data_IF_603784065740
#
_entry.id   IF_603784065740
#
_cell.length_a   1.000
_cell.length_b   1.000
_cell.length_c   1.000
_cell.angle_alpha   90.00
_cell.angle_beta   90.00
_cell.angle_gamma   90.00
#
_symmetry.space_group_name_H-M   'P 1'
#
loop_
_entity.id
_entity.type
_entity.pdbx_description
1 polymer ?
#
# COMPACT_ATOMS: atom_id res chain seq x y z
N UNK A 1 26.47 -8.76 -25.36
CA UNK A 1 25.43 -8.23 -24.66
C UNK A 1 24.75 -6.33 -24.63
N UNK A 2 24.74 -6.32 -25.98
CA UNK A 2 24.43 -5.29 -26.38
C UNK A 2 24.27 -5.06 -27.84
N UNK A 3 22.46 -5.13 -28.02
CA UNK A 3 22.00 -4.82 -28.94
C UNK A 3 20.62 -5.44 -28.98
N UNK A 4 19.03 -4.82 -27.97
CA UNK A 4 17.89 -4.98 -28.14
C UNK A 4 17.35 -3.90 -28.27
N UNK A 5 17.66 -3.09 -28.86
CA UNK A 5 16.94 -1.98 -29.09
C UNK A 5 16.75 -2.05 -30.78
N UNK A 6 15.68 -1.79 -31.18
CA UNK A 6 14.88 -2.34 -32.36
C UNK A 6 14.90 -0.90 -33.43
N UNK A 7 15.64 -0.31 -34.39
CA UNK A 7 15.51 0.42 -35.25
C UNK A 7 13.65 0.70 -36.20
N UNK A 8 13.47 1.79 -35.79
CA UNK A 8 11.84 2.08 -36.39
C UNK A 8 12.54 2.78 -37.89
N UNK A 9 11.76 2.17 -38.78
CA UNK A 9 11.79 2.75 -39.98
C UNK A 9 10.77 4.31 -40.28
N UNK A 10 11.17 5.26 -39.82
CA UNK A 10 10.70 6.58 -40.23
C UNK A 10 9.72 6.74 -40.62
N UNK A 11 9.00 8.21 -39.77
CA UNK A 11 7.61 8.47 -39.96
C UNK A 11 7.91 10.11 -39.85
N UNK A 12 6.88 10.60 -40.53
CA UNK A 12 6.27 12.16 -40.46
C UNK A 12 5.27 11.99 -39.62
N UNK A 13 4.80 12.39 -39.39
CA UNK A 13 3.50 12.83 -37.85
C UNK A 13 4.01 11.55 -37.08
N UNK A 14 4.75 11.20 -36.34
CA UNK A 14 4.66 10.23 -34.96
C UNK A 14 3.22 9.78 -34.32
N UNK A 15 2.93 9.16 -34.83
CA UNK A 15 1.69 8.30 -34.12
C UNK A 15 2.44 7.36 -32.42
N UNK A 16 1.83 6.82 -31.51
CA UNK A 16 1.67 6.49 -30.25
C UNK A 16 2.51 5.39 -30.43
N UNK A 17 2.98 4.99 -31.26
CA UNK A 17 3.94 4.02 -31.70
C UNK A 17 5.14 4.00 -31.73
N UNK A 18 5.75 5.68 -31.52
CA UNK A 18 6.85 5.98 -31.87
C UNK A 18 7.89 6.23 -30.41
N UNK A 19 7.10 5.85 -29.47
CA UNK A 19 8.25 6.20 -27.89
C UNK A 19 9.17 5.20 -27.75
N UNK A 20 9.82 5.44 -26.94
CA UNK A 20 11.19 4.17 -26.42
C UNK A 20 10.90 4.31 -25.22
N UNK A 21 9.86 5.53 -24.26
CA UNK A 21 9.63 5.82 -22.75
C UNK A 21 8.50 6.72 -22.53
N UNK A 22 7.33 5.78 -21.87
CA UNK A 22 6.42 6.83 -21.01
C UNK A 22 6.98 7.10 -19.61
N UNK A 23 7.28 8.49 -19.61
CA UNK A 23 7.38 9.38 -18.05
C UNK A 23 5.76 8.85 -17.44
N UNK A 24 5.56 8.50 -16.36
CA UNK A 24 4.31 8.60 -15.38
C UNK A 24 4.60 9.13 -13.91
N UNK A 25 4.34 10.97 -14.47
CA UNK A 25 5.08 11.48 -12.95
C UNK A 25 3.62 11.49 -12.36
N UNK A 26 3.49 10.51 -11.26
CA UNK A 26 2.19 10.33 -10.44
C UNK A 26 1.30 11.67 -9.72
N UNK A 27 1.87 12.76 -9.81
CA UNK A 27 1.01 13.84 -9.28
C UNK A 27 0.05 14.75 -10.16
N UNK A 28 0.14 15.35 -9.33
CA UNK A 28 -1.38 16.29 -10.04
C UNK A 28 -0.39 16.91 -10.89
N UNK A 29 -0.47 17.88 -12.49
CA UNK A 29 0.06 18.05 -12.86
C UNK A 29 0.73 19.88 -12.61
N UNK A 30 -0.16 20.59 -11.74
CA UNK A 30 -0.04 22.08 -11.17
C UNK A 30 1.23 21.75 -10.18
N UNK A 31 1.13 20.47 -9.05
CA UNK A 31 1.94 20.23 -8.12
C UNK A 31 3.30 19.64 -9.08
N UNK A 32 3.28 18.72 -9.87
CA UNK A 32 5.03 19.07 -10.38
C UNK A 32 5.31 20.51 -11.20
N UNK A 33 4.31 21.09 -11.19
CA UNK A 33 5.05 22.19 -12.16
C UNK A 33 5.81 23.30 -10.79
N UNK A 34 5.10 22.95 -9.75
CA UNK A 34 5.15 23.71 -8.26
C UNK A 34 6.35 23.26 -7.80
N UNK A 35 6.62 21.95 -7.82
CA UNK A 35 8.32 21.07 -7.59
C UNK A 35 9.22 21.91 -8.24
N UNK A 36 8.86 21.63 -9.63
CA UNK A 36 9.81 22.47 -10.47
C UNK A 36 10.10 24.39 -10.51
N UNK A 37 9.14 24.89 -10.01
CA UNK A 37 9.44 26.51 -9.21
C UNK A 37 10.27 26.50 -8.32
N UNK A 38 10.22 24.90 -7.33
CA UNK A 38 11.62 25.42 -6.57
C UNK A 38 12.23 24.23 -6.56
N UNK A 39 13.27 23.88 -7.70
CA UNK A 39 14.49 23.16 -8.09
C UNK A 39 13.93 21.81 -8.30
N UNK A 40 13.43 21.39 -8.10
CA UNK A 40 12.54 19.95 -8.63
C UNK A 40 12.15 19.88 -9.81
N UNK A 41 11.41 19.44 -10.14
CA UNK A 41 10.68 19.11 -11.52
C UNK A 41 9.79 18.12 -12.50
N UNK A 42 9.92 17.80 -13.36
CA UNK A 42 9.75 16.47 -14.07
C UNK A 42 10.26 16.89 -15.88
N UNK A 43 10.82 15.82 -15.97
CA UNK A 43 11.51 15.19 -17.70
C UNK A 43 11.28 16.03 -18.52
N UNK A 44 12.03 16.50 -19.37
CA UNK A 44 11.33 17.09 -21.12
C UNK A 44 12.99 15.97 -21.50
N UNK A 45 12.54 15.22 -22.07
CA UNK A 45 13.92 14.04 -23.11
C UNK A 45 12.81 13.91 -24.36
N UNK A 46 13.75 14.11 -25.41
CA UNK A 46 13.54 13.63 -26.63
C UNK A 46 13.00 12.01 -26.74
N UNK A 47 11.74 12.21 -27.41
CA UNK A 47 10.70 10.60 -27.74
C UNK A 47 10.61 10.00 -26.73
N UNK A 48 10.30 10.72 -25.57
CA UNK A 48 9.16 10.70 -24.72
C UNK A 48 8.65 10.93 -24.86
N UNK A 49 7.21 10.86 -24.25
CA UNK A 49 5.77 10.66 -23.47
C UNK A 49 5.85 10.85 -22.42
N UNK A 50 5.11 12.05 -21.35
CA UNK A 50 5.01 12.11 -20.36
C UNK A 50 3.73 11.93 -19.69
N UNK A 51 3.02 11.31 -18.80
CA UNK A 51 1.78 11.83 -18.49
C UNK A 51 1.81 12.15 -16.86
N UNK A 52 0.53 12.93 -16.47
CA UNK A 52 0.51 13.23 -14.89
C UNK A 52 -0.90 12.54 -14.49
N UNK A 53 -0.37 11.82 -13.30
CA UNK A 53 -1.31 10.19 -12.80
C UNK A 53 -2.22 11.47 -11.52
N UNK A 54 -1.95 12.56 -11.77
CA UNK A 54 -2.99 13.03 -10.90
C UNK A 54 -2.97 12.29 -8.98
N UNK A 55 -2.62 11.86 -8.75
CA UNK A 55 -2.64 11.02 -7.27
C UNK A 55 -1.87 12.29 -6.03
N UNK A 56 -2.46 12.60 -5.41
CA UNK A 56 -2.54 13.67 -4.62
C UNK A 56 -1.42 12.95 -3.41
N UNK A 57 -1.46 14.34 -2.62
CA UNK A 57 -0.38 14.12 -1.31
C UNK A 57 -0.52 13.28 -0.67
N UNK A 58 0.55 13.05 0.61
CA UNK A 58 0.39 12.28 1.73
C UNK A 58 -1.39 13.18 2.83
N UNK A 59 -0.96 14.52 2.65
CA UNK A 59 -2.15 14.91 3.71
C UNK A 59 -3.40 14.41 3.01
N UNK A 60 -3.25 15.14 1.36
CA UNK A 60 -5.02 14.48 1.10
C UNK A 60 -5.31 12.91 1.20
N UNK A 61 -4.53 12.23 1.32
CA UNK A 61 -4.56 11.08 1.61
C UNK A 61 -4.92 10.40 3.05
N UNK A 62 -4.09 11.40 3.86
CA UNK A 62 -4.80 10.78 5.06
C UNK A 62 -6.00 11.55 6.19
N UNK A 63 -6.36 12.84 5.29
CA UNK A 63 -7.35 13.24 5.15
C UNK A 63 -8.82 12.69 4.92
N UNK A 64 -8.32 11.75 3.42
CA UNK A 64 -9.45 11.03 3.01
C UNK A 64 -9.72 9.62 3.65
N UNK A 65 -8.79 8.98 4.32
CA UNK A 65 -8.91 8.10 4.94
C UNK A 65 -9.72 8.27 6.45
N UNK A 66 -9.19 9.41 7.03
CA UNK A 66 -10.23 10.09 8.66
C UNK A 66 -11.74 10.40 7.68
N UNK A 67 -12.07 10.74 7.02
CA UNK A 67 -13.29 10.96 6.25
C UNK A 67 -13.75 9.92 5.88
N UNK A 68 -13.83 8.77 5.65
CA UNK A 68 -14.00 7.28 5.23
C UNK A 68 -14.25 6.96 6.66
N UNK A 69 -13.22 7.15 7.58
CA UNK A 69 -13.35 6.25 9.11
C UNK A 69 -14.66 6.48 9.58
N UNK A 70 -14.71 8.32 9.30
CA UNK A 70 -15.90 8.78 9.61
C UNK A 70 -17.28 8.32 8.96
N UNK A 71 -17.31 8.15 8.05
CA UNK A 71 -18.14 8.59 7.19
C UNK A 71 -18.77 6.78 7.60
N UNK A 72 -18.28 5.45 8.21
CA UNK A 72 -18.08 4.19 8.14
C UNK A 72 -18.67 4.34 10.14
N UNK A 73 -18.46 4.60 10.56
CA UNK A 73 -18.43 4.53 12.08
C UNK A 73 -19.54 5.40 12.62
N UNK A 74 -20.38 6.45 11.94
CA UNK A 74 -21.70 7.27 12.08
C UNK A 74 -22.37 6.74 11.55
N UNK A 75 -22.74 4.89 10.96
CA UNK A 75 -24.18 4.97 10.44
C UNK A 75 -24.64 4.37 12.05
N UNK A 76 -26.22 4.89 11.49
CA UNK A 76 -27.10 4.70 12.35
C UNK A 76 -28.33 3.25 11.69
N UNK A 77 -28.41 2.62 12.39
CA UNK A 77 -29.08 1.42 11.95
C UNK A 77 -30.78 1.56 11.44
N UNK A 78 -30.57 2.63 11.63
CA UNK A 78 -32.06 3.46 11.38
C UNK A 78 -32.06 4.60 10.22
N UNK A 79 -31.13 4.98 9.76
CA UNK A 79 -30.99 5.90 8.09
C UNK A 79 -29.97 5.66 7.17
N UNK A 80 -31.10 4.53 7.09
CA UNK A 80 -30.48 3.95 5.58
C UNK A 80 -30.25 4.99 4.21
N UNK A 81 -28.88 5.14 3.98
CA UNK A 81 -28.87 6.23 2.46
C UNK A 81 -28.03 7.20 2.99
N UNK A 82 -27.81 7.45 4.34
CA UNK A 82 -26.60 9.05 4.61
C UNK A 82 -25.16 8.96 4.08
N UNK A 83 -24.79 7.53 5.02
CA UNK A 83 -23.61 7.18 4.72
C UNK A 83 -22.71 7.12 3.78
N UNK A 84 -23.73 6.23 3.05
CA UNK A 84 -23.04 6.20 1.75
C UNK A 84 -22.63 7.79 0.41
N UNK A 85 -23.38 8.58 1.11
CA UNK A 85 -23.19 9.49 0.59
C UNK A 85 -21.37 10.65 0.91
N UNK A 86 -21.38 10.18 2.40
CA UNK A 86 -19.95 10.47 3.29
C UNK A 86 -18.95 9.56 2.64
N UNK A 87 -19.33 8.29 2.43
CA UNK A 87 -17.82 7.83 1.80
C UNK A 87 -17.57 8.49 0.55
N UNK A 88 -18.95 8.99 -0.10
CA UNK A 88 -18.43 9.32 -1.62
C UNK A 88 -17.60 11.01 -1.42
N UNK A 89 -18.25 11.50 -0.56
CA UNK A 89 -17.53 12.82 -0.43
C UNK A 89 -15.87 12.96 0.72
N UNK A 90 -15.86 11.34 1.01
CA UNK A 90 -14.63 11.29 1.87
C UNK A 90 -13.30 11.13 0.47
N UNK A 91 -13.50 11.56 -0.56
CA UNK A 91 -12.79 11.17 -1.57
C UNK A 91 -12.03 9.90 -1.62
N UNK A 92 -12.38 8.90 -1.23
CA UNK A 92 -11.26 7.94 -0.67
C UNK A 92 -10.81 7.50 -1.57
N UNK A 93 -12.21 6.59 -2.50
CA UNK A 93 -12.69 5.96 -3.93
C UNK A 93 -12.12 6.64 -4.79
N UNK A 94 -11.90 7.88 -4.59
CA UNK A 94 -11.67 8.90 -5.87
C UNK A 94 -9.93 8.59 -6.21
N UNK A 95 -9.37 8.69 -4.56
CA UNK A 95 -7.57 8.34 -5.16
C UNK A 95 -7.67 6.85 -5.19
N UNK A 96 -8.09 6.12 -5.03
CA UNK A 96 -8.31 4.45 -5.51
C UNK A 96 -8.29 4.63 -7.06
N UNK A 97 -9.32 5.29 -7.09
CA UNK A 97 -9.56 5.48 -8.62
C UNK A 97 -8.21 5.78 -9.62
N UNK A 98 -7.56 6.62 -8.90
CA UNK A 98 -6.58 7.62 -9.71
C UNK A 98 -5.35 6.61 -9.55
N UNK A 99 -5.48 6.07 -8.63
CA UNK A 99 -3.94 4.98 -8.64
C UNK A 99 -4.12 3.99 -9.68
N UNK A 100 -5.08 2.85 -9.57
CA UNK A 100 -5.60 1.94 -11.12
C UNK A 100 -5.61 2.45 -12.02
N UNK A 101 -6.14 4.12 -12.00
CA UNK A 101 -6.18 4.09 -13.57
C UNK A 101 -4.50 4.45 -13.50
N UNK A 102 -3.35 4.94 -13.09
CA UNK A 102 -2.65 5.07 -13.47
C UNK A 102 -1.58 3.58 -13.97
N UNK A 103 -1.72 2.42 -12.85
CA UNK A 103 -1.70 1.18 -13.07
C UNK A 103 -2.05 0.88 -14.10
N UNK A 104 -3.47 0.76 -14.82
CA UNK A 104 -3.56 0.14 -15.99
C UNK A 104 -3.01 0.95 -17.17
N UNK A 105 -2.77 1.96 -16.92
CA UNK A 105 -1.79 2.97 -17.78
C UNK A 105 -1.17 2.09 -18.15
N UNK A 106 -0.14 2.45 -16.69
CA UNK A 106 1.57 1.55 -16.90
C UNK A 106 1.62 -0.16 -17.19
N UNK A 107 0.41 -0.93 -16.85
CA UNK A 107 0.18 -2.31 -17.37
C UNK A 107 0.19 -2.47 -19.32
N UNK A 108 -0.85 -1.32 -19.53
CA UNK A 108 -1.44 -1.04 -21.11
C UNK A 108 -0.14 -0.92 -21.90
N UNK A 109 0.57 -0.03 -21.45
CA UNK A 109 1.77 0.47 -22.58
C UNK A 109 3.13 -0.15 -22.38
N UNK A 110 3.47 -1.72 -21.41
CA UNK A 110 4.08 -2.38 -21.08
C UNK A 110 3.67 -3.77 -21.98
N UNK A 111 2.14 -3.87 -21.80
CA UNK A 111 1.61 -5.30 -21.91
C UNK A 111 1.71 -4.86 -23.20
N UNK A 112 0.40 -4.53 -23.77
CA UNK A 112 0.22 -4.18 -24.98
C UNK A 112 0.51 -2.99 -26.26
N UNK A 113 1.39 -2.37 -25.67
CA UNK A 113 2.18 -1.38 -26.38
C UNK A 113 3.86 -1.26 -27.01
N UNK A 114 4.19 -2.41 -25.64
CA UNK A 114 5.71 -2.61 -25.46
C UNK A 114 6.41 -2.18 -25.42
N UNK A 115 6.12 -0.44 -25.06
CA UNK A 115 6.76 0.24 -24.42
C UNK A 115 7.25 0.12 -22.65
N UNK A 116 8.52 1.03 -22.98
CA UNK A 116 8.89 1.20 -21.51
C UNK A 116 8.58 2.12 -20.50
N UNK A 117 8.43 2.03 -19.47
CA UNK A 117 7.67 2.97 -18.48
C UNK A 117 8.52 3.11 -17.29
N UNK A 118 8.76 4.58 -17.15
CA UNK A 118 8.95 5.27 -15.71
C UNK A 118 8.52 5.65 -15.13
N UNK A 119 8.08 5.07 -13.84
CA UNK A 119 7.38 5.48 -12.75
C UNK A 119 7.92 6.70 -11.66
N UNK A 120 6.91 7.65 -11.61
CA UNK A 120 8.31 8.59 -10.50
C UNK A 120 7.23 9.62 -9.63
N UNK A 121 7.79 10.06 -8.81
CA UNK A 121 6.79 11.31 -7.75
C UNK A 121 7.55 12.15 -7.70
N UNK A 122 7.51 13.25 -6.66
CA UNK A 122 8.36 13.98 -5.86
C UNK A 122 9.90 13.15 -5.60
N UNK A 123 9.69 12.59 -4.53
CA UNK A 123 10.33 11.53 -3.85
C UNK A 123 10.96 10.42 -4.07
N UNK A 124 10.11 9.78 -4.59
CA UNK A 124 9.62 8.09 -4.62
C UNK A 124 9.40 7.08 -4.50
N UNK A 125 9.26 7.44 -3.15
CA UNK A 125 8.70 6.68 -2.03
C UNK A 125 7.30 6.17 -1.73
N UNK A 126 6.10 7.11 -1.78
CA UNK A 126 4.65 6.72 -1.83
C UNK A 126 4.23 5.97 -2.77
N UNK A 127 3.64 6.94 -3.80
CA UNK A 127 2.99 7.12 -4.96
C UNK A 127 3.53 6.18 -5.47
N UNK A 128 4.75 6.29 -5.83
CA UNK A 128 5.96 5.25 -7.17
C UNK A 128 5.51 3.79 -6.48
N UNK A 129 5.71 3.51 -5.16
CA UNK A 129 5.66 1.78 -4.71
C UNK A 129 4.54 1.57 -4.69
N UNK A 130 3.24 2.37 -4.71
CA UNK A 130 1.69 1.73 -4.97
C UNK A 130 1.43 1.63 -6.50
N UNK A 131 2.29 2.51 -7.28
CA UNK A 131 1.83 2.08 -8.54
C UNK A 131 2.36 0.84 -9.77
N UNK A 132 3.94 0.95 -9.11
CA UNK A 132 4.95 -0.04 -9.55
C UNK A 132 4.82 -1.49 -9.23
N UNK A 133 3.87 -1.39 -7.71
CA UNK A 133 3.94 -2.79 -7.33
C UNK A 133 2.62 -3.56 -7.57
N UNK A 134 1.70 -2.88 -7.90
CA UNK A 134 0.12 -2.66 -8.42
C UNK A 134 0.81 -2.98 -10.24
N UNK A 135 1.27 -2.95 -10.84
CA UNK A 135 1.85 -2.89 -12.06
C UNK A 135 2.46 -4.56 -12.34
N UNK A 136 3.31 -4.80 -11.31
CA UNK A 136 3.77 -5.97 -10.82
C UNK A 136 3.00 -6.76 -10.47
N UNK A 137 1.91 -7.12 -10.01
CA UNK A 137 0.69 -7.81 -9.65
C UNK A 137 -0.09 -7.71 -10.41
N UNK A 138 -0.58 -7.24 -11.76
CA UNK A 138 -0.90 -7.13 -12.73
C UNK A 138 -0.36 -8.04 -14.10
N UNK A 139 1.07 -8.10 -13.98
CA UNK A 139 1.70 -8.50 -15.13
C UNK A 139 2.59 -9.56 -15.04
N UNK A 140 2.56 -9.55 -13.38
CA UNK A 140 3.32 -11.20 -13.36
C UNK A 140 2.44 -11.83 -12.29
N UNK A 141 2.05 -13.26 -12.82
CA UNK A 141 1.77 -14.07 -11.84
C UNK A 141 2.42 -14.61 -10.41
N UNK A 142 3.75 -14.42 -10.46
CA UNK A 142 4.26 -15.27 -9.14
C UNK A 142 3.82 -13.84 -8.03
N UNK A 143 3.87 -12.68 -8.64
CA UNK A 143 3.50 -12.01 -7.22
C UNK A 143 2.08 -11.54 -6.64
N UNK A 144 1.17 -13.08 -7.60
CA UNK A 144 -0.45 -13.37 -7.28
C UNK A 144 -0.14 -14.60 -6.21
N UNK A 145 0.97 -15.01 -5.66
CA UNK A 145 1.08 -15.98 -5.14
C UNK A 145 1.27 -15.68 -3.71
N UNK A 146 1.06 -16.66 -2.34
CA UNK A 146 1.41 -16.20 -1.30
C UNK A 146 2.66 -15.66 -1.11
N UNK A 147 3.81 -16.47 -1.35
CA UNK A 147 5.24 -16.03 -1.05
C UNK A 147 5.43 -14.77 -2.02
N UNK A 148 5.31 -14.54 -3.20
CA UNK A 148 4.91 -13.94 -4.51
C UNK A 148 4.77 -12.51 -3.71
N UNK A 149 3.47 -12.45 -3.20
CA UNK A 149 3.09 -10.97 -2.78
C UNK A 149 4.18 -10.64 -1.19
N UNK A 150 3.88 -11.65 -0.34
CA UNK A 150 5.53 -11.29 0.62
C UNK A 150 6.17 -10.67 0.39
N UNK A 151 6.96 -11.40 -0.24
CA UNK A 151 7.86 -10.72 -1.60
C UNK A 151 8.42 -9.39 -2.11
N UNK A 152 6.89 -9.00 -2.66
CA UNK A 152 6.52 -8.13 -3.31
C UNK A 152 6.42 -6.82 -2.42
N UNK A 153 5.87 -6.72 -1.66
CA UNK A 153 6.00 -5.59 0.03
C UNK A 153 6.99 -5.46 0.03
N UNK A 154 8.07 -6.70 0.77
CA UNK A 154 9.25 -6.81 0.89
C UNK A 154 10.32 -5.98 0.60
N UNK A 155 10.50 -6.02 -1.27
CA UNK A 155 10.93 -5.61 -2.27
C UNK A 155 10.43 -4.31 -2.38
N UNK A 156 8.98 -3.92 -2.74
CA UNK A 156 8.77 -2.43 -3.40
C UNK A 156 8.20 -1.32 -2.35
N UNK A 157 8.06 -1.93 -0.95
CA UNK A 157 7.71 -1.17 -0.04
C UNK A 157 9.06 -1.07 1.31
N UNK A 158 9.55 -2.35 1.50
CA UNK A 158 10.71 -2.53 2.20
C UNK A 158 11.49 -2.29 1.80
N UNK A 159 12.35 -2.31 1.06
CA UNK A 159 13.78 -2.14 0.02
C UNK A 159 14.27 -1.04 -0.23
N UNK A 160 12.76 -0.50 -1.28
CA UNK A 160 12.62 0.65 -1.87
C UNK A 160 12.47 2.00 -0.58
N UNK A 161 12.73 1.69 0.23
CA UNK A 161 12.38 2.79 1.29
C UNK A 161 11.04 3.65 1.40
N UNK A 162 10.15 2.73 1.39
CA UNK A 162 8.65 3.37 2.20
C UNK A 162 9.03 3.56 3.45
N UNK A 163 8.20 4.98 3.58
CA UNK A 163 8.95 5.38 5.28
C UNK A 163 7.89 5.19 6.26
N UNK A 164 7.61 3.90 6.20
CA UNK A 164 6.89 2.94 7.19
C UNK A 164 7.03 4.17 8.63
N UNK A 165 8.16 3.99 9.52
CA UNK A 165 7.79 4.43 11.07
C UNK A 165 7.70 6.22 10.92
N UNK A 166 8.01 7.08 9.76
CA UNK A 166 7.28 8.08 9.84
C UNK A 166 6.04 8.29 9.50
N UNK A 167 5.54 7.97 8.36
CA UNK A 167 4.35 7.44 7.74
C UNK A 167 3.22 6.76 8.71
N UNK A 168 3.79 5.88 10.01
CA UNK A 168 2.89 5.26 10.57
C UNK A 168 2.86 5.93 12.03
N UNK A 169 3.61 6.87 12.14
CA UNK A 169 4.34 7.22 13.91
C UNK A 169 4.45 6.16 14.67
N UNK A 170 5.09 5.31 14.37
CA UNK A 170 5.44 3.68 14.72
C UNK A 170 6.63 4.12 16.05
N UNK A 171 5.74 4.02 17.73
CA UNK A 171 6.44 4.47 18.55
C UNK A 171 6.76 6.04 18.88
N UNK A 172 6.09 6.62 17.35
CA UNK A 172 6.53 8.36 17.74
C UNK A 172 4.87 8.77 18.05
N UNK A 173 5.13 10.22 18.62
CA UNK A 173 3.78 10.68 18.12
C UNK A 173 3.48 11.08 16.94
N UNK A 174 2.23 11.32 16.42
CA UNK A 174 1.40 11.81 14.60
C UNK A 174 2.37 12.77 14.34
N UNK A 175 2.95 13.20 13.20
CA UNK A 175 3.18 14.32 12.91
C UNK A 175 2.29 14.75 11.32
N UNK A 176 2.93 15.71 10.98
CA UNK A 176 2.28 15.90 9.95
C UNK A 176 2.50 15.19 8.83
N UNK A 177 3.71 14.54 8.63
CA UNK A 177 4.05 13.52 7.73
C UNK A 177 3.43 12.25 7.79
N UNK A 178 2.40 11.95 9.18
CA UNK A 178 1.59 10.76 9.03
C UNK A 178 0.38 10.49 7.70
N UNK A 179 0.42 9.42 7.50
CA UNK A 179 -0.57 9.26 6.22
C UNK A 179 -0.87 7.51 5.94
N UNK A 180 -1.86 7.17 5.99
CA UNK A 180 -1.45 5.56 5.83
C UNK A 180 -1.76 5.36 3.96
N UNK A 181 -0.14 5.48 3.30
CA UNK A 181 -0.55 5.39 1.90
C UNK A 181 0.01 3.70 1.82
N UNK A 182 0.32 2.89 2.66
CA UNK A 182 0.11 1.46 2.17
C UNK A 182 -1.03 1.16 2.72
N UNK A 183 -2.35 1.61 3.57
CA UNK A 183 -3.43 1.26 3.45
C UNK A 183 -4.51 1.30 2.20
N UNK A 184 -4.09 2.28 1.65
CA UNK A 184 -4.31 2.77 0.22
C UNK A 184 -4.21 2.05 -0.77
N UNK A 185 -3.05 1.54 -0.60
CA UNK A 185 -2.35 0.14 -1.44
C UNK A 185 -2.87 -0.95 -1.16
N UNK A 186 -3.29 -1.83 -0.01
CA UNK A 186 -4.06 -2.86 0.22
C UNK A 186 -5.32 -2.40 -0.14
N UNK A 187 -6.22 -1.42 -0.14
CA UNK A 187 -7.23 -1.69 -1.05
C UNK A 187 -7.23 -1.48 -2.07
N UNK A 188 -6.47 -0.84 -3.19
CA UNK A 188 -5.98 -1.12 -4.56
C UNK A 188 -5.66 -2.90 -4.42
N UNK A 189 -5.22 -3.58 -3.93
CA UNK A 189 -5.26 -5.05 -3.56
C UNK A 189 -6.28 -5.33 -3.63
N UNK A 190 -7.20 -5.13 -2.81
CA UNK A 190 -8.76 -5.42 -2.25
C UNK A 190 -9.38 -5.46 -4.04
N UNK A 191 -9.21 -4.35 -4.31
CA UNK A 191 -10.17 -4.30 -5.59
C UNK A 191 -9.92 -4.97 -6.63
N UNK A 192 -8.73 -5.20 -6.66
CA UNK A 192 -7.94 -6.16 -7.37
C UNK A 192 -8.89 -7.76 -7.42
N UNK A 193 -8.90 -8.09 -5.85
CA UNK A 193 -9.40 -9.02 -5.64
C UNK A 193 -10.89 -9.82 -5.78
N UNK A 194 -11.22 -8.48 -5.67
CA UNK A 194 -13.23 -8.78 -6.31
C UNK A 194 -13.34 -8.59 -8.08
N UNK A 195 -12.29 -8.41 -8.45
CA UNK A 195 -12.33 -7.90 -9.93
C UNK A 195 -11.60 -8.93 -10.65
N UNK A 196 -11.17 -9.99 -9.78
CA UNK A 196 -10.63 -11.17 -9.95
C UNK A 196 -10.38 -12.25 -9.58
N UNK A 197 -11.33 -12.95 -8.81
CA UNK A 197 -11.80 -14.06 -8.10
C UNK A 197 -10.74 -15.37 -7.32
N UNK A 198 -10.32 -15.10 -9.00
CA UNK A 198 -9.63 -17.03 -9.09
C UNK A 198 -8.58 -16.51 -9.08
N UNK A 199 -7.87 -14.71 -9.65
CA UNK A 199 -6.14 -14.57 -10.00
C UNK A 199 -5.09 -14.62 -8.80
N UNK A 200 -5.61 -14.89 -7.51
CA UNK A 200 -4.62 -14.54 -6.54
C UNK A 200 -5.11 -16.06 -5.80
N UNK A 201 -3.84 -16.50 -5.43
CA UNK A 201 -3.42 -17.35 -4.49
C UNK A 201 -4.05 -17.08 -2.80
N UNK A 202 -4.24 -16.02 -2.52
CA UNK A 202 -4.75 -15.43 -1.49
C UNK A 202 -5.83 -14.59 -1.32
N UNK A 203 -6.70 -14.57 -0.19
CA UNK A 203 -7.50 -13.76 0.06
C UNK A 203 -7.46 -12.83 1.14
N UNK A 204 -8.66 -11.67 1.18
CA UNK A 204 -8.59 -10.34 1.65
C UNK A 204 -7.91 -10.59 3.31
N UNK A 205 -8.08 -11.54 3.67
CA UNK A 205 -7.66 -12.00 5.33
C UNK A 205 -6.14 -12.08 5.32
N UNK A 206 -5.70 -11.75 4.08
CA UNK A 206 -4.08 -11.47 4.06
C UNK A 206 -4.15 -10.12 4.33
N UNK A 207 -4.46 -9.37 3.49
CA UNK A 207 -4.39 -7.84 3.46
C UNK A 207 -4.94 -7.37 4.78
N UNK A 208 -6.23 -7.66 5.61
CA UNK A 208 -6.41 -7.66 6.73
C UNK A 208 -5.02 -7.50 7.72
N UNK A 209 -4.53 -8.76 8.16
CA UNK A 209 -3.37 -9.16 8.80
C UNK A 209 -2.64 -8.08 8.63
N UNK A 210 -2.16 -7.62 7.13
CA UNK A 210 -1.18 -7.08 6.66
C UNK A 210 -1.65 -5.24 7.66
N UNK A 211 -2.96 -4.86 6.96
CA UNK A 211 -3.12 -3.79 7.60
C UNK A 211 -3.21 -3.64 9.09
N UNK A 212 -3.48 -4.89 9.72
CA UNK A 212 -3.39 -4.57 11.07
C UNK A 212 -1.97 -4.43 11.63
N UNK A 213 -1.33 -5.49 11.15
CA UNK A 213 0.24 -5.37 11.55
C UNK A 213 1.04 -4.62 11.50
N UNK A 214 1.02 -3.90 10.73
CA UNK A 214 1.55 -2.78 9.59
C UNK A 214 1.69 -1.65 11.39
N UNK A 215 1.03 -1.35 11.89
CA UNK A 215 0.33 -0.67 13.19
C UNK A 215 0.87 -1.05 14.77
N UNK A 216 1.09 -2.24 14.77
CA UNK A 216 1.21 -3.17 16.16
C UNK A 216 2.52 -2.67 16.78
N UNK A 217 3.44 -3.10 15.94
CA UNK A 217 4.72 -2.98 16.33
C UNK A 217 5.23 -4.43 16.64
N UNK A 218 4.15 -5.50 16.37
CA UNK A 218 4.80 -6.75 16.88
C UNK A 218 6.39 -7.43 16.14
N UNK A 219 6.49 -6.90 14.79
CA UNK A 219 7.58 -7.63 13.81
C UNK A 219 8.28 -6.36 13.62
N UNK A 220 9.70 -6.78 13.32
CA UNK A 220 10.52 -5.71 12.77
C UNK A 220 10.31 -5.67 11.54
N UNK A 221 9.62 -6.24 11.00
CA UNK A 221 9.18 -6.02 9.18
C UNK A 221 9.24 -4.32 8.96
N UNK A 222 8.22 -3.73 9.65
CA UNK A 222 7.99 -2.50 9.09
C UNK A 222 8.59 -1.33 10.26
N UNK A 223 9.67 -1.62 11.05
CA UNK A 223 9.83 -0.79 11.86
C UNK A 223 10.66 0.50 11.79
N UNK A 224 11.65 0.63 10.60
CA UNK A 224 12.21 1.78 10.19
C UNK A 224 11.67 1.96 9.04
N UNK A 225 12.27 3.31 8.20
CA UNK A 225 11.87 4.27 6.97
C UNK A 225 12.66 3.41 5.98
N UNK A 226 13.99 2.90 6.10
CA UNK A 226 14.68 2.18 5.17
C UNK A 226 15.32 0.53 5.65
N UNK A 227 15.98 0.24 4.57
CA UNK A 227 16.31 -1.26 4.56
C UNK A 227 17.81 -0.87 5.30
N UNK A 228 18.44 0.30 5.18
CA UNK A 228 20.17 0.37 6.04
C UNK A 228 19.35 0.62 7.59
N UNK A 229 18.36 1.57 8.02
CA UNK A 229 18.22 1.93 9.41
C UNK A 229 17.36 0.00 9.62
N UNK A 230 16.93 -0.94 8.88
CA UNK A 230 16.47 -1.78 9.88
C UNK A 230 17.49 -3.48 9.87
N UNK A 231 18.22 -3.02 8.58
CA UNK A 231 19.54 -3.80 9.10
C UNK A 231 19.78 -3.91 10.52
N UNK A 232 19.94 -2.98 11.18
CA UNK A 232 20.30 -2.61 12.63
C UNK A 232 19.28 -3.44 13.43
N UNK A 233 18.41 -3.59 13.41
CA UNK A 233 17.25 -4.27 13.91
C UNK A 233 16.66 -5.47 14.01
N UNK A 234 17.13 -5.88 12.49
CA UNK A 234 16.38 -7.49 12.45
C UNK A 234 16.59 -8.31 13.00
N UNK A 235 17.30 -8.70 13.57
CA UNK A 235 18.32 -10.04 14.17
C UNK A 235 17.67 -9.85 15.90
N UNK A 236 17.22 -8.59 15.88
CA UNK A 236 16.38 -8.33 17.65
C UNK A 236 15.13 -8.70 17.63
N UNK A 237 14.21 -9.15 15.82
CA UNK A 237 12.82 -8.86 15.94
C UNK A 237 12.32 -9.87 15.21
N UNK A 238 11.05 -10.43 15.36
CA UNK A 238 10.29 -11.81 14.55
C UNK A 238 10.11 -10.92 13.08
N UNK A 239 9.66 -11.76 12.25
CA UNK A 239 9.84 -11.62 10.79
C UNK A 239 8.22 -11.66 10.75
N UNK A 240 7.09 -10.59 10.53
CA UNK A 240 5.95 -11.17 9.56
C UNK A 240 5.64 -11.91 8.47
N UNK A 241 6.59 -11.69 7.74
CA UNK A 241 6.76 -13.26 6.68
C UNK A 241 6.67 -14.59 7.41
N UNK A 242 7.77 -14.56 8.13
CA UNK A 242 7.46 -15.84 8.95
C UNK A 242 5.99 -16.16 9.94
N UNK A 243 5.16 -15.47 10.30
CA UNK A 243 4.41 -15.68 10.69
C UNK A 243 3.57 -15.79 9.75
N UNK A 244 2.81 -14.77 8.20
CA UNK A 244 2.04 -15.16 7.49
C UNK A 244 2.04 -16.65 6.73
N UNK A 245 3.37 -17.04 6.74
CA UNK A 245 3.44 -18.05 6.05
C UNK A 245 3.34 -19.43 6.98
N UNK A 246 3.50 -19.34 8.14
CA UNK A 246 3.47 -20.54 8.98
C UNK A 246 1.57 -20.68 8.99
N UNK A 247 0.95 -19.50 8.95
CA UNK A 247 -0.31 -19.54 9.23
C UNK A 247 -1.47 -19.58 7.96
N UNK A 248 0.00 -19.55 6.64
CA UNK A 248 -0.75 -19.51 5.10
C UNK A 248 -2.15 -19.69 4.94
N UNK A 249 -2.01 -21.18 5.68
CA UNK A 249 -3.69 -22.09 4.86
C UNK A 249 -5.09 -21.23 5.57
N UNK A 250 -4.92 -19.85 6.56
CA UNK A 250 -6.04 -19.17 6.70
C UNK A 250 -5.95 -18.56 5.89
N UNK A 251 -5.54 -17.80 5.06
CA UNK A 251 -5.92 -17.04 4.15
C UNK A 251 -5.39 -17.82 2.38
N UNK A 252 -5.80 -18.84 2.24
CA UNK A 252 -5.55 -18.79 1.12
C UNK A 252 -6.56 -19.06 0.23
N UNK A 253 -6.84 -19.24 -0.91
CA UNK A 253 -7.99 -18.69 -2.02
C UNK A 253 -8.12 -20.06 -2.68
N UNK A 254 -8.82 -21.08 -1.99
CA UNK A 254 -9.68 -22.13 -2.62
C UNK A 254 -9.40 -22.04 -4.57
N UNK A 255 -10.29 -21.35 -5.28
CA UNK A 255 -10.23 -20.97 -6.41
C UNK A 255 -9.49 -20.23 -7.52
N UNK A 256 -8.65 -20.20 -6.94
CA UNK A 256 -7.15 -19.75 -7.48
C UNK A 256 -6.39 -20.79 -8.30
N UNK A 257 -6.13 -19.75 -9.56
CA UNK A 257 -5.69 -20.69 -10.62
C UNK A 257 -4.66 -19.94 -11.54
N UNK A 258 -3.42 -20.61 -11.48
CA UNK A 258 -1.75 -19.85 -11.80
C UNK A 258 -1.91 -19.92 -12.99
N UNK A 259 -2.85 -20.28 -14.13
CA UNK A 259 -2.68 -19.99 -15.16
C UNK A 259 -2.75 -18.64 -15.76
N UNK A 260 -3.62 -17.93 -14.56
CA UNK A 260 -3.92 -16.56 -15.29
C UNK A 260 -2.67 -15.33 -15.39
N UNK A 261 -2.54 -15.52 -17.09
CA UNK A 261 -0.82 -14.53 -17.42
C UNK A 261 -0.87 -13.41 -16.66
N UNK A 262 -1.83 -12.42 -17.17
CA UNK A 262 -2.29 -10.98 -16.80
C UNK A 262 -3.70 -10.67 -16.88
N UNK A 263 -3.62 -9.69 -15.89
CA UNK A 263 -5.05 -8.96 -15.42
C UNK A 263 -4.45 -7.17 -15.94
N UNK A 264 -5.89 -6.75 -16.25
CA UNK A 264 -6.03 -5.61 -16.92
C UNK A 264 -6.93 -4.84 -15.60
N UNK A 265 -7.04 -4.32 -14.59
CA UNK A 265 -7.77 -3.75 -13.80
C UNK A 265 -9.09 -2.72 -14.04
N UNK A 266 -10.09 -2.84 -14.27
CA UNK A 266 -11.30 -2.08 -14.35
C UNK A 266 -11.11 -0.92 -13.41
N UNK A 267 -11.15 0.52 -14.12
CA UNK A 267 -11.21 1.78 -13.17
C UNK A 267 -12.13 2.46 -13.43
N UNK A 268 -13.26 1.54 -13.64
CA UNK A 268 -14.79 1.86 -13.22
C UNK A 268 -15.47 2.32 -11.67
N UNK A 269 -15.21 3.49 -11.32
CA UNK A 269 -15.20 3.30 -9.77
C UNK A 269 -17.01 2.63 -9.25
N UNK A 270 -17.64 2.41 -10.51
CA UNK A 270 -18.98 1.75 -9.95
C UNK A 270 -18.71 0.19 -10.01
N UNK A 271 -17.33 -0.19 -10.02
CA UNK A 271 -17.38 -1.75 -9.70
C UNK A 271 -16.28 -1.64 -8.66
N UNK A 272 -16.22 -0.77 -7.87
CA UNK A 272 -15.60 -0.94 -6.26
C UNK A 272 -16.37 -1.32 -5.43
N UNK A 273 -16.41 -2.41 -4.90
CA UNK A 273 -16.96 -2.92 -3.10
C UNK A 273 -16.28 -1.83 -2.13
N UNK A 274 -16.82 -1.59 -1.43
CA UNK A 274 -16.70 -1.08 0.05
C UNK A 274 -15.53 -2.64 0.81
N UNK A 275 -14.02 -2.42 1.34
CA UNK A 275 -13.58 -3.36 2.11
C UNK A 275 -14.39 -3.54 3.05
N UNK A 276 -15.40 -4.09 3.20
CA UNK A 276 -16.54 -3.98 4.78
C UNK A 276 -15.34 -4.66 5.91
N UNK A 277 -14.56 -5.33 5.48
CA UNK A 277 -13.68 -5.95 6.62
C UNK A 277 -13.31 -5.51 7.12
N UNK A 278 -12.47 -4.76 6.39
CA UNK A 278 -11.40 -3.40 6.96
C UNK A 278 -11.92 -2.07 7.53
N UNK A 279 -13.09 -1.86 6.88
CA UNK A 279 -13.76 -0.35 6.95
C UNK A 279 -14.82 -0.48 8.25
N UNK A 280 -15.13 -1.74 8.51
CA UNK A 280 -16.02 -1.90 9.60
C UNK A 280 -16.01 -3.19 10.85
N UNK A 281 -14.51 -3.29 10.84
CA UNK A 281 -13.57 -4.03 12.04
C UNK A 281 -14.10 -3.62 13.06
N UNK A 282 -14.41 -3.10 13.38
CA UNK A 282 -14.46 -2.22 14.95
C UNK A 282 -16.12 -1.22 14.81
N UNK A 283 -17.08 -1.83 14.25
CA UNK A 283 -17.96 -1.55 13.82
C UNK A 283 -18.92 -3.24 14.25
N UNK A 284 -20.35 -2.52 15.04
CA UNK A 284 -21.11 -3.78 15.26
C UNK A 284 -21.72 -4.44 13.70
N UNK A 285 -21.35 -3.98 12.69
CA UNK A 285 -22.17 -4.29 11.35
C UNK A 285 -20.72 -5.28 11.01
N UNK A 286 -19.62 -5.04 11.44
CA UNK A 286 -18.43 -6.09 11.12
C UNK A 286 -18.47 -7.52 11.55
N UNK A 287 -18.30 -7.31 13.38
CA UNK A 287 -18.91 -8.29 14.24
C UNK A 287 -20.49 -9.08 12.99
N UNK A 288 -20.86 -8.62 12.42
CA UNK A 288 -21.62 -9.93 11.27
C UNK A 288 -21.32 -10.70 10.72
N UNK A 289 -19.79 -10.16 9.95
CA UNK A 289 -19.42 -10.59 8.75
C UNK A 289 -18.34 -11.89 9.37
N UNK A 290 -17.64 -11.86 10.45
CA UNK A 290 -17.02 -13.07 11.00
C UNK A 290 -17.99 -14.55 10.82
N UNK A 291 -17.23 -15.12 10.17
CA UNK A 291 -17.75 -16.47 10.22
C UNK A 291 -18.06 -16.69 11.68
N UNK A 292 -19.32 -18.04 11.26
CA UNK A 292 -19.58 -18.02 13.03
C UNK A 292 -18.55 -19.42 13.57
N UNK A 293 -17.88 -19.41 14.38
CA UNK A 293 -16.95 -20.21 15.23
C UNK A 293 -17.46 -21.86 14.58
N UNK A 294 -16.51 -22.15 13.73
CA UNK A 294 -17.04 -23.90 13.28
C UNK A 294 -17.48 -24.54 14.36
N UNK A 295 -18.29 -25.48 14.76
CA UNK A 295 -18.62 -25.99 15.92
C UNK A 295 -17.87 -27.25 16.36
N UNK A 296 -17.58 -27.73 17.45
CA UNK A 296 -17.19 -28.14 18.07
C UNK A 296 -16.81 -29.60 17.59
N UNK A 297 -17.69 -29.85 16.30
CA UNK A 297 -17.84 -31.92 15.98
C UNK A 297 -16.99 -31.43 14.97
N UNK A 298 -16.90 -30.28 13.96
CA UNK A 298 -15.97 -29.83 12.85
C UNK A 298 -14.67 -29.38 13.07
N UNK A 299 -14.39 -29.43 14.36
CA UNK A 299 -12.57 -29.51 14.80
C UNK A 299 -12.02 -30.45 14.73
N UNK A 300 -12.03 -31.41 13.63
CA UNK A 300 -11.02 -32.33 13.69
C UNK A 300 -9.38 -32.17 13.33
N UNK A 301 -8.98 -32.16 14.78
CA UNK A 301 -7.57 -32.34 15.09
C UNK A 301 -6.93 -33.29 13.17
N UNK A 302 -5.93 -32.33 12.53
CA UNK A 302 -5.31 -32.77 11.70
C UNK A 302 -4.32 -33.82 12.01
N UNK A 303 -4.98 -35.16 10.87
CA UNK A 303 -4.85 -36.33 11.48
C UNK A 303 -3.41 -36.26 10.84
N UNK A 304 -1.99 -37.19 11.75
CA UNK A 304 -0.59 -37.06 11.59
C UNK A 304 -0.34 -37.63 10.09
N UNK A 305 -1.32 -38.16 8.62
CA UNK A 305 -0.67 -39.18 7.99
C UNK A 305 -0.93 -38.10 6.48
N UNK A 306 -1.00 -37.43 6.28
CA UNK A 306 -1.17 -36.30 5.38
C UNK A 306 0.14 -34.75 5.08
N UNK A 307 1.04 -34.97 6.29
CA UNK A 307 2.16 -34.14 5.86
C UNK A 307 2.81 -35.19 4.44
N UNK A 308 2.67 -34.14 3.57
CA UNK A 308 3.60 -34.20 2.10
C UNK A 308 5.01 -33.73 3.30
N UNK A 309 6.19 -34.08 2.73
CA UNK A 309 7.46 -33.73 3.67
C UNK A 309 7.71 -31.98 2.95
N UNK A 310 7.28 -31.27 3.28
CA UNK A 310 7.82 -29.83 3.94
C UNK A 310 9.60 -29.36 2.97
N UNK A 311 9.45 -29.02 2.29
CA UNK A 311 11.03 -28.82 1.47
C UNK A 311 11.65 -28.48 2.43
N UNK A 312 12.71 -29.07 3.07
CA UNK A 312 14.18 -28.62 4.09
C UNK A 312 14.20 -26.77 3.60
N UNK A 313 13.67 -25.87 4.83
CA UNK A 313 14.39 -24.38 5.05
C UNK A 313 15.43 -24.25 5.77
N UNK A 314 16.30 -24.92 4.37
CA UNK A 314 17.78 -24.39 4.38
C UNK A 314 17.63 -23.04 3.39
N UNK A 315 18.09 -21.83 4.45
CA UNK A 315 18.30 -20.71 4.58
C UNK A 315 16.91 -19.66 4.28
N UNK A 316 16.78 -18.12 4.96
CA UNK A 316 15.71 -17.52 4.92
C UNK A 316 15.19 -16.99 3.42
N UNK A 317 14.46 -17.15 2.49
CA UNK A 317 14.07 -16.57 1.13
C UNK A 317 14.04 -14.94 1.28
N UNK A 318 13.79 -14.39 2.13
CA UNK A 318 14.13 -12.56 2.55
C UNK A 318 14.96 -12.00 2.85
N UNK A 319 16.20 -13.09 3.12
CA UNK A 319 17.77 -12.31 3.73
C UNK A 319 18.38 -11.83 2.62
N UNK A 320 18.95 -10.27 2.71
CA UNK A 320 19.72 -9.76 1.62
C UNK A 320 20.67 -10.26 1.18
N UNK A 321 20.53 -10.21 -0.22
CA UNK A 321 22.03 -10.78 -0.89
C UNK A 321 23.17 -9.93 -0.29
N UNK A 322 24.18 -9.65 0.77
CA UNK A 322 24.74 -9.63 1.03
C UNK A 322 25.89 -9.48 0.02
N UNK A 323 26.15 -8.84 -1.09
CA UNK A 323 27.45 -8.69 -1.85
C UNK A 323 28.60 -8.54 -0.84
N UNK A 324 29.37 -9.34 -0.71
CA UNK A 324 30.47 -9.88 -0.32
C UNK A 324 31.78 -8.54 -0.54
N UNK A 325 31.70 -7.47 0.17
CA UNK A 325 33.25 -6.66 -0.04
C UNK A 325 34.44 -7.74 0.40
N UNK A 326 35.44 -7.24 -0.06
CA UNK A 326 36.62 -7.83 0.55
C UNK A 326 37.26 -7.30 2.10
N UNK A 327 36.90 -8.71 3.06
CA UNK A 327 37.10 -8.35 4.29
C UNK A 327 38.44 -7.91 4.49
N UNK A 328 38.80 -6.80 5.12
CA UNK A 328 39.98 -6.36 6.19
C UNK A 328 39.39 -5.45 7.21
N UNK A 329 40.07 -5.73 8.26
CA UNK A 329 40.29 -4.95 9.41
C UNK A 329 38.86 -5.36 10.70
N UNK A 330 39.70 -6.17 11.83
CA UNK A 330 38.56 -6.47 12.81
C UNK A 330 39.54 -5.28 13.46
N UNK A 331 38.93 -4.87 14.26
CA UNK A 331 38.86 -3.95 16.06
C UNK A 331 38.28 -4.52 16.73
N UNK A 332 38.89 -4.83 18.03
CA UNK A 332 37.96 -5.45 19.02
C UNK A 332 36.55 -4.83 19.81
N UNK A 333 35.74 -5.48 20.22
CA UNK A 333 34.56 -5.34 20.45
C UNK A 333 35.24 -5.19 22.16
N UNK A 334 34.88 -3.41 22.55
CA UNK A 334 34.65 -3.56 24.15
C UNK A 334 32.71 -3.44 24.23
N UNK A 335 32.38 -4.25 24.56
CA UNK A 335 31.51 -4.40 25.86
C UNK A 335 30.82 -5.43 25.97
N UNK A 336 31.35 -6.53 27.37
CA UNK A 336 30.51 -7.85 27.44
C UNK A 336 29.14 -7.38 27.56
N UNK A 337 28.47 -8.67 27.35
CA UNK A 337 27.13 -8.30 27.95
C UNK A 337 26.34 -9.26 28.93
N UNK A 338 26.42 -8.59 29.98
CA UNK A 338 25.87 -9.02 31.45
C UNK A 338 24.98 -7.78 31.86
N UNK A 339 23.64 -8.19 32.23
CA UNK A 339 23.07 -7.72 33.50
C UNK A 339 21.99 -6.28 32.57
N UNK A 340 20.98 -6.85 32.16
CA UNK A 340 19.74 -6.30 32.64
C UNK A 340 18.35 -7.01 31.46
N UNK A 341 17.54 -7.97 32.52
CA UNK A 341 16.42 -8.43 31.81
C UNK A 341 15.52 -8.23 32.40
N UNK A 342 14.60 -7.22 32.54
CA UNK A 342 13.43 -6.67 32.96
C UNK A 342 12.44 -7.52 32.37
N UNK A 343 11.99 -8.15 33.21
CA UNK A 343 10.67 -9.08 33.05
C UNK A 343 9.62 -8.22 32.20
N UNK A 344 9.03 -8.84 30.65
CA UNK A 344 8.27 -7.74 30.28
C UNK A 344 6.55 -7.87 31.26
N UNK A 345 6.33 -6.93 31.60
CA UNK A 345 4.71 -6.65 32.16
C UNK A 345 4.27 -6.42 30.43
N UNK A 346 2.81 -7.12 30.18
CA UNK A 346 1.84 -7.05 29.10
C UNK A 346 1.58 -5.61 29.21
N UNK A 347 1.89 -5.30 27.80
CA UNK A 347 1.34 -3.77 27.35
C UNK A 347 0.09 -3.89 27.47
N UNK A 348 -0.26 -2.29 28.08
CA UNK A 348 -1.99 -1.55 28.06
C UNK A 348 -2.24 -2.19 26.73
N UNK A 349 -3.73 -1.74 26.01
CA UNK A 349 -4.75 -1.99 25.41
C UNK A 349 -4.22 -0.86 24.58
N UNK A 350 -4.15 -0.39 23.46
CA UNK A 350 -3.26 0.93 23.01
C UNK A 350 -5.32 2.00 22.70
N UNK A 351 -4.88 3.24 22.65
CA UNK A 351 -5.96 4.60 23.28
C UNK A 351 -6.53 4.32 22.52
N UNK A 352 -7.93 4.86 22.45
CA UNK A 352 -8.80 4.86 21.39
C UNK A 352 -8.62 6.03 20.26
N UNK A 353 -8.00 5.44 18.89
CA UNK A 353 -8.24 6.28 17.67
C UNK A 353 -8.65 7.48 17.43
N UNK A 354 -10.07 7.68 18.30
CA UNK A 354 -10.96 8.80 18.87
C UNK A 354 -11.49 9.53 20.00
N UNK A 355 -10.46 10.48 20.15
CA UNK A 355 -11.01 11.23 21.28
C UNK A 355 -11.94 12.39 21.31
N UNK A 356 -12.93 12.59 21.90
CA UNK A 356 -13.91 13.41 21.72
C UNK A 356 -13.66 15.31 22.18
N UNK A 357 -12.40 15.42 22.02
CA UNK A 357 -12.12 16.77 22.43
C UNK A 357 -11.76 17.57 20.69
N UNK A 358 -12.46 17.16 20.09
CA UNK A 358 -12.43 17.91 18.56
C UNK A 358 -13.45 18.51 17.71
N UNK A 359 -14.14 18.49 18.49
CA UNK A 359 -15.62 19.46 18.30
C UNK A 359 -15.48 20.71 18.84
N UNK A 360 -14.13 21.50 19.05
CA UNK A 360 -14.49 22.82 19.81
C UNK A 360 -13.37 23.90 18.70
N UNK A 361 -12.91 23.34 17.80
CA UNK A 361 -11.62 23.84 17.03
C UNK A 361 -12.21 24.56 15.33
N UNK A 362 -13.38 24.13 14.84
CA UNK A 362 -14.47 24.02 14.17
C UNK A 362 -14.99 25.25 14.24
N UNK A 363 -15.51 25.62 15.09
CA UNK A 363 -16.70 26.97 15.40
C UNK A 363 -15.98 28.15 15.50
N UNK A 364 -14.63 28.70 15.54
CA UNK A 364 -13.88 29.89 15.28
C UNK A 364 -13.93 30.55 13.72
N UNK A 365 -14.12 29.69 12.72
CA UNK A 365 -13.46 30.35 11.57
C UNK A 365 -14.99 30.65 10.58
N UNK A 366 -16.28 30.54 11.23
CA UNK A 366 -17.34 30.73 10.27
C UNK A 366 -17.77 32.55 10.45
N UNK A 367 -17.12 32.96 11.53
CA UNK A 367 -17.66 34.32 11.68
C UNK A 367 -16.80 35.43 11.75
N UNK A 368 -16.45 35.92 10.29
CA UNK A 368 -15.41 37.03 9.71
C UNK A 368 -15.74 36.78 8.06
N UNK A 369 -16.43 37.48 7.64
CA UNK A 369 -17.26 37.76 5.69
C UNK A 369 -18.62 37.56 5.45
N UNK A 370 -18.94 38.34 6.70
CA UNK A 370 -19.67 39.29 5.46
C UNK A 370 -20.24 40.72 6.30
N UNK A 371 -19.62 41.67 4.90
CA UNK A 371 -19.49 43.11 5.23
C UNK A 371 -18.89 43.68 3.88
N UNK A 372 -19.36 43.99 3.01
CA UNK A 372 -19.43 45.14 2.24
C UNK A 372 -19.92 44.46 0.40
N UNK A 373 -20.75 45.16 -0.38
CA UNK A 373 -21.35 45.09 -1.27
C UNK A 373 -22.81 45.71 -1.25
N UNK A 374 -22.96 47.07 -1.17
CA UNK A 374 -24.44 47.77 -1.72
C UNK A 374 -24.09 49.25 -1.68
N UNK A 375 -23.96 49.95 -2.37
CA UNK A 375 -23.95 51.19 -2.59
C UNK A 375 -23.10 51.95 -3.71
N UNK A 376 -22.47 52.10 -4.75
CA UNK A 376 -22.84 53.05 -5.64
C UNK A 376 -22.99 52.46 -7.32
N UNK A 377 -24.19 53.65 -7.65
CA UNK A 377 -25.13 53.63 -9.17
C UNK A 377 -25.77 54.64 -9.09
N UNK A 378 -24.97 55.88 -9.37
CA UNK A 378 -25.52 56.97 -10.01
C UNK A 378 -24.69 58.36 -10.21
#
# INVERSE_FOLDING_TARGET
>A
MINAIRLGNGWKERKQEERDLLLIDLRPKMSAWANKAGGGGFESYPNTGIIFGGIDNIHVVRDAWRAMGAAVTRIHENQAGSWMKDVANSGWYDYIGAILACTLKAVTEIVTFKCNVMIHCSDGWDRTAQVSSLAMLCMDPYYRTQAGFLKLVQKEWCSFGHRFRTRLALGDAPTTEYSPVIVQWLECVFQLLQQFPDAFEFTDDALLRLAEEVFTNRYGTFFQDNELERSHVVAGTLSLWSALLEDSQTWQNAGYKAEQMRIFPSVCQATYGIWEAYWFRFHARGARLKPAPLPPSERTAPSPSSLAPSPEVTEDPFAPDFLEGPSDHAEPSLFSPAELIPKAKAAPPPPPLFGDDDEDVFAKHTKRGDKSLTEEAT
#
